data_IF_888788909157
#
_entry.id   IF_888788909157
#
_cell.length_a   1.000
_cell.length_b   1.000
_cell.length_c   1.000
_cell.angle_alpha   90.00
_cell.angle_beta   90.00
_cell.angle_gamma   90.00
#
_symmetry.space_group_name_H-M   'P 1'
#
loop_
_entity.id
_entity.type
_entity.pdbx_description
1 polymer ?
#
# COMPACT_ATOMS: atom_id res chain seq x y z
N UNK A 1 -18.53 -34.94 -19.96
CA UNK A 1 -17.35 -34.01 -20.33
C UNK A 1 -17.18 -32.66 -20.17
N UNK A 2 -18.05 -32.01 -21.29
CA UNK A 2 -18.23 -30.48 -21.99
C UNK A 2 -18.44 -29.84 -19.76
N UNK A 3 -19.52 -30.05 -19.78
CA UNK A 3 -20.47 -29.53 -18.51
C UNK A 3 -19.00 -29.63 -17.43
N UNK A 4 -18.28 -30.56 -17.08
CA UNK A 4 -16.99 -30.67 -16.41
C UNK A 4 -16.34 -29.32 -16.06
N UNK A 5 -15.70 -29.00 -17.64
CA UNK A 5 -14.72 -28.06 -17.89
C UNK A 5 -15.98 -26.72 -17.52
N UNK A 6 -16.88 -26.63 -17.82
CA UNK A 6 -18.11 -25.22 -17.98
C UNK A 6 -18.09 -25.03 -16.39
N UNK A 7 -18.31 -25.66 -15.07
CA UNK A 7 -17.73 -25.51 -14.31
C UNK A 7 -16.57 -25.09 -13.72
N UNK A 8 -15.58 -26.02 -14.06
CA UNK A 8 -14.33 -25.24 -13.73
C UNK A 8 -14.03 -23.60 -14.18
N UNK A 9 -14.09 -23.45 -15.68
CA UNK A 9 -13.92 -22.17 -15.88
C UNK A 9 -15.07 -21.25 -15.01
N UNK A 10 -15.90 -21.69 -15.20
CA UNK A 10 -16.73 -20.76 -14.08
C UNK A 10 -16.15 -20.52 -12.52
N UNK A 11 -15.92 -21.31 -11.89
CA UNK A 11 -14.96 -21.32 -10.68
C UNK A 11 -13.51 -20.43 -10.79
N UNK A 12 -12.74 -20.47 -12.30
CA UNK A 12 -11.48 -19.72 -12.08
C UNK A 12 -12.49 -18.65 -12.64
N UNK A 13 -13.65 -18.15 -13.12
CA UNK A 13 -13.99 -16.59 -13.44
C UNK A 13 -14.36 -15.94 -12.04
N UNK A 14 -15.11 -16.71 -11.43
CA UNK A 14 -15.58 -16.59 -9.68
C UNK A 14 -14.49 -16.15 -9.41
N UNK A 15 -13.41 -16.84 -9.13
CA UNK A 15 -11.89 -16.33 -8.32
C UNK A 15 -11.14 -15.24 -8.79
N UNK A 16 -10.93 -14.93 -9.78
CA UNK A 16 -10.53 -13.91 -11.02
C UNK A 16 -11.76 -12.52 -10.11
N UNK A 17 -12.97 -12.50 -10.23
CA UNK A 17 -14.04 -11.36 -9.66
C UNK A 17 -13.40 -11.30 -8.76
N UNK A 18 -13.53 -12.49 -7.70
CA UNK A 18 -12.79 -11.89 -6.08
C UNK A 18 -11.92 -11.48 -6.21
N UNK A 19 -10.57 -11.84 -6.67
CA UNK A 19 -9.93 -11.15 -7.16
C UNK A 19 -9.24 -9.70 -7.42
N UNK A 20 -10.43 -9.24 -8.20
CA UNK A 20 -10.83 -7.74 -8.48
C UNK A 20 -11.15 -7.19 -7.75
N UNK A 21 -12.58 -7.43 -7.01
CA UNK A 21 -12.92 -7.17 -5.53
C UNK A 21 -12.15 -6.54 -4.55
N UNK A 22 -11.68 -7.70 -4.35
CA UNK A 22 -10.67 -7.02 -3.45
C UNK A 22 -9.36 -6.58 -4.20
N UNK A 23 -8.52 -5.99 -4.70
CA UNK A 23 -8.01 -4.94 -5.64
C UNK A 23 -8.72 -3.58 -5.36
N UNK A 24 -9.96 -3.52 -5.77
CA UNK A 24 -10.89 -2.36 -5.24
C UNK A 24 -11.22 -1.74 -3.88
N UNK A 25 -11.55 -2.97 -3.33
CA UNK A 25 -12.01 -2.28 -2.15
C UNK A 25 -10.26 -2.07 -1.09
N UNK A 26 -9.14 -2.42 -1.44
CA UNK A 26 -8.22 -1.93 -0.92
C UNK A 26 -7.89 -1.15 -1.51
N UNK A 27 -8.25 -0.72 -2.62
CA UNK A 27 -7.80 1.10 -2.89
C UNK A 27 -8.83 1.87 -2.42
N UNK A 28 -9.77 1.65 -2.11
CA UNK A 28 -10.60 2.61 -2.04
C UNK A 28 -10.85 2.87 -0.12
N UNK A 29 -9.64 1.72 0.20
CA UNK A 29 -9.59 2.19 1.89
C UNK A 29 -8.27 3.07 1.66
N UNK A 30 -7.37 2.40 1.11
CA UNK A 30 -6.26 3.49 1.00
C UNK A 30 -6.58 4.61 0.65
N UNK A 31 -7.05 5.12 -0.56
CA UNK A 31 -7.75 6.36 -0.88
C UNK A 31 -8.66 7.42 -0.06
N UNK A 32 -8.77 6.63 0.84
CA UNK A 32 -10.46 7.08 1.72
C UNK A 32 -9.05 7.51 2.69
N UNK A 33 -7.88 6.97 2.91
CA UNK A 33 -6.88 7.18 3.99
C UNK A 33 -5.98 8.40 4.00
N UNK A 34 -5.90 9.53 4.87
CA UNK A 34 -5.03 10.09 4.74
C UNK A 34 -3.51 10.19 6.12
N UNK A 35 -2.73 9.37 6.08
CA UNK A 35 -2.07 9.22 6.98
C UNK A 35 -1.18 10.31 7.71
N UNK A 36 -1.10 11.53 6.96
CA UNK A 36 -0.94 12.84 7.46
C UNK A 36 -1.59 13.45 8.37
N UNK A 37 -3.03 12.94 8.46
CA UNK A 37 -3.97 13.76 9.37
C UNK A 37 -4.00 13.02 10.76
N UNK A 38 -2.65 12.09 11.01
CA UNK A 38 -2.88 11.76 12.18
C UNK A 38 -2.12 13.15 13.44
N UNK A 39 -3.08 12.52 14.37
CA UNK A 39 -1.77 13.63 15.20
C UNK A 39 -0.36 13.15 15.56
N UNK A 40 0.27 14.68 15.67
CA UNK A 40 1.53 14.99 15.40
C UNK A 40 2.09 13.62 16.40
N UNK A 41 1.95 13.47 17.37
CA UNK A 41 2.88 12.38 18.40
C UNK A 41 2.54 10.80 18.03
N UNK A 42 1.21 10.47 17.45
CA UNK A 42 1.21 9.38 17.02
C UNK A 42 1.52 9.31 15.83
N UNK A 43 1.62 10.18 14.59
CA UNK A 43 2.60 9.97 13.64
C UNK A 43 3.79 9.44 13.40
N UNK A 44 4.60 10.31 14.66
CA UNK A 44 5.91 10.20 15.04
C UNK A 44 6.41 8.95 15.74
N UNK A 45 5.43 8.37 16.36
CA UNK A 45 5.62 7.14 17.22
C UNK A 45 5.27 5.67 15.82
N UNK A 46 4.92 5.67 15.06
CA UNK A 46 4.24 5.05 14.11
C UNK A 46 5.54 5.15 12.79
N UNK A 47 5.66 6.08 12.32
CA UNK A 47 6.80 6.61 11.40
C UNK A 47 8.45 6.78 12.14
N UNK A 48 8.50 7.08 13.22
CA UNK A 48 9.97 7.45 14.07
C UNK A 48 10.51 8.95 13.44
N UNK A 49 9.41 9.58 12.39
CA UNK A 49 9.86 10.76 11.83
C UNK A 49 9.13 11.63 11.93
N UNK A 50 8.97 12.90 11.81
CA UNK A 50 7.82 13.93 11.78
C UNK A 50 7.59 14.09 10.33
N UNK A 51 5.72 14.41 10.31
CA UNK A 51 5.33 15.23 8.71
C UNK A 51 5.81 15.57 8.52
N UNK A 52 6.57 16.48 8.53
CA UNK A 52 7.30 17.40 8.12
C UNK A 52 8.46 17.10 7.06
N UNK A 53 9.53 16.26 7.77
CA UNK A 53 10.92 15.36 7.45
C UNK A 53 9.91 14.93 6.77
N UNK A 54 9.63 14.10 5.92
CA UNK A 54 8.92 13.24 5.37
C UNK A 54 8.13 13.55 4.18
N UNK A 55 7.27 15.28 4.53
CA UNK A 55 7.31 15.57 3.25
C UNK A 55 8.41 16.50 2.48
N UNK A 56 9.67 16.86 3.15
CA UNK A 56 10.77 17.16 2.60
C UNK A 56 11.13 16.11 1.83
N UNK A 57 11.28 15.01 2.11
CA UNK A 57 11.83 13.97 2.06
C UNK A 57 11.00 13.70 -0.12
N UNK A 58 9.47 13.72 0.22
CA UNK A 58 8.49 13.58 -0.52
C UNK A 58 9.19 14.33 -1.62
N UNK A 59 9.08 15.92 -1.08
CA UNK A 59 9.43 16.55 -2.65
C UNK A 59 10.70 16.58 -2.99
N UNK A 60 11.47 16.24 -2.49
CA UNK A 60 13.03 16.20 -3.11
C UNK A 60 13.10 14.87 -3.78
N UNK A 61 12.10 13.38 -3.66
CA UNK A 61 12.09 12.71 -4.88
C UNK A 61 11.17 12.52 -5.30
N UNK A 62 10.01 13.80 -5.88
CA UNK A 62 9.06 13.76 -6.16
C UNK A 62 8.83 13.39 -7.47
N UNK A 63 9.91 13.92 -8.46
CA UNK A 63 10.23 13.67 -9.93
C UNK A 63 10.66 11.98 -10.10
N UNK A 64 11.18 11.36 -8.80
CA UNK A 64 11.87 10.24 -9.25
C UNK A 64 10.92 8.94 -9.16
N UNK A 65 9.64 9.45 -7.84
CA UNK A 65 8.72 8.81 -7.73
C UNK A 65 7.86 9.28 -8.30
N UNK A 66 7.21 9.80 -9.62
CA UNK A 66 6.13 9.75 -9.84
C UNK A 66 5.95 8.54 -11.09
N UNK A 67 4.59 8.52 -10.96
CA UNK A 67 4.05 7.18 -11.18
C UNK A 67 3.23 7.63 -12.84
N UNK A 68 3.56 6.70 -13.74
CA UNK A 68 3.33 7.64 -15.18
C UNK A 68 1.54 6.39 -14.92
N UNK A 69 1.19 5.83 -14.38
CA UNK A 69 -0.01 5.09 -13.91
C UNK A 69 -0.94 5.30 -13.35
N UNK A 70 -2.13 5.66 -14.12
CA UNK A 70 -3.35 6.50 -13.07
C UNK A 70 -3.75 5.64 -11.91
N UNK A 71 -3.30 4.48 -11.86
CA UNK A 71 -3.48 3.61 -10.69
C UNK A 71 -2.20 3.27 -9.92
N UNK A 72 -0.87 3.97 -9.83
CA UNK A 72 -0.17 3.83 -9.13
C UNK A 72 -0.10 4.35 -7.71
N UNK A 73 1.06 4.17 -6.84
CA UNK A 73 0.82 4.98 -5.32
C UNK A 73 1.03 6.39 -5.45
N UNK A 74 0.91 7.29 -4.84
CA UNK A 74 1.55 8.72 -4.57
C UNK A 74 3.06 8.31 -4.07
N UNK A 75 3.66 9.49 -4.00
CA UNK A 75 5.07 9.98 -3.66
C UNK A 75 5.18 9.88 -2.22
N UNK A 76 3.65 10.40 -1.55
CA UNK A 76 4.18 10.32 -0.42
C UNK A 76 3.80 9.07 0.41
N UNK A 77 2.72 8.00 -0.33
CA UNK A 77 2.40 6.77 0.09
C UNK A 77 3.91 5.53 -0.02
N UNK A 78 4.81 5.88 -1.24
CA UNK A 78 5.97 5.06 -1.35
C UNK A 78 6.86 5.61 -0.16
N UNK A 79 6.96 7.02 0.19
CA UNK A 79 7.99 7.40 1.28
C UNK A 79 7.51 6.94 2.50
N UNK A 80 6.63 7.08 2.85
CA UNK A 80 6.35 6.45 3.97
C UNK A 80 5.77 4.94 3.85
N UNK A 81 5.07 4.41 2.93
CA UNK A 81 6.36 2.94 2.72
C UNK A 81 7.58 2.14 3.62
N UNK A 82 8.47 2.83 2.50
CA UNK A 82 9.79 2.74 2.85
C UNK A 82 10.36 3.11 4.01
N UNK A 83 9.85 4.10 4.48
CA UNK A 83 10.15 4.60 6.23
C UNK A 83 9.47 3.44 7.41
N UNK A 84 8.28 3.30 7.22
CA UNK A 84 7.82 2.47 7.81
C UNK A 84 8.47 1.11 8.12
N UNK A 85 8.34 0.71 6.72
CA UNK A 85 9.89 -0.52 6.63
C UNK A 85 11.35 -0.40 7.60
N UNK A 86 11.77 0.68 7.10
CA UNK A 86 12.92 0.75 7.71
C UNK A 86 12.97 1.00 9.46
N UNK A 87 11.87 1.92 10.02
CA UNK A 87 11.77 2.09 11.23
C UNK A 87 11.15 1.05 11.93
N UNK A 88 10.21 0.40 11.39
CA UNK A 88 10.25 -1.01 12.49
C UNK A 88 10.58 -2.47 12.26
N UNK A 89 10.98 -2.24 11.11
CA UNK A 89 11.30 -3.66 10.88
C UNK A 89 10.33 -4.75 10.22
N UNK A 90 10.37 -5.78 9.66
CA UNK A 90 9.72 -7.39 9.83
C UNK A 90 9.18 -7.70 10.45
N UNK A 91 9.70 -7.38 12.36
CA UNK A 91 9.14 -8.28 13.60
C UNK A 91 8.37 -7.25 14.15
N UNK A 92 7.02 -8.45 13.87
CA UNK A 92 6.28 -8.28 15.12
C UNK A 92 5.00 -6.61 14.88
N UNK A 93 5.03 -5.55 14.58
CA UNK A 93 4.21 -4.68 14.17
C UNK A 93 3.32 -5.06 13.04
N UNK A 94 3.41 -5.13 12.01
CA UNK A 94 3.12 -5.80 10.83
C UNK A 94 2.03 -6.79 11.04
N UNK A 95 2.15 -7.99 11.83
CA UNK A 95 1.34 -8.79 12.59
C UNK A 95 0.88 -8.50 13.54
N UNK A 96 0.43 -7.01 14.03
CA UNK A 96 -0.55 -6.88 14.75
C UNK A 96 -1.56 -5.36 14.26
N UNK A 97 -0.68 -4.70 13.04
CA UNK A 97 -1.25 -3.55 12.29
C UNK A 97 -0.92 -3.60 10.78
N UNK A 98 -1.15 -4.87 10.59
CA UNK A 98 -0.95 -5.07 8.82
C UNK A 98 -1.87 -4.05 7.98
N UNK A 99 -2.27 -3.14 8.38
CA UNK A 99 -3.40 -2.40 7.70
C UNK A 99 -3.08 -0.74 7.13
N UNK A 100 -2.15 -0.18 7.79
CA UNK A 100 -1.72 1.05 7.86
C UNK A 100 -1.49 2.09 6.78
N UNK A 101 -1.39 1.31 5.37
CA UNK A 101 -1.26 2.02 4.12
C UNK A 101 -1.86 1.12 3.34
N UNK A 102 -2.46 0.26 3.88
CA UNK A 102 -3.57 -0.89 3.05
C UNK A 102 -3.16 -0.84 1.21
N UNK A 103 -2.11 -1.62 1.35
CA UNK A 103 -1.20 -1.68 0.51
C UNK A 103 -0.80 -3.40 -0.02
N UNK A 104 -0.27 -4.03 -1.35
CA UNK A 104 -0.02 -5.42 -1.67
C UNK A 104 1.41 -5.28 -1.21
N UNK A 105 1.80 -6.36 -0.85
CA UNK A 105 3.46 -6.72 -0.36
C UNK A 105 4.15 -6.58 -1.62
N UNK A 106 3.99 -7.21 -2.86
CA UNK A 106 4.71 -6.75 -4.04
C UNK A 106 4.55 -5.18 -4.34
N UNK A 107 3.74 -4.51 -3.84
CA UNK A 107 3.94 -2.62 -3.93
C UNK A 107 4.57 -2.47 -2.64
N UNK A 108 4.87 -2.88 -1.49
CA UNK A 108 6.00 -3.16 -0.62
C UNK A 108 7.07 -3.33 -1.00
N UNK A 109 7.40 -4.39 -1.82
CA UNK A 109 8.57 -4.25 -2.55
C UNK A 109 9.05 -3.64 -3.23
N UNK A 110 8.09 -3.15 -3.95
CA UNK A 110 8.67 -1.93 -4.71
C UNK A 110 9.52 -0.72 -4.26
N UNK A 111 8.63 -0.58 -3.29
CA UNK A 111 8.77 0.74 -2.89
C UNK A 111 9.78 0.83 -1.91
N UNK A 112 10.67 -0.14 -1.61
CA UNK A 112 12.03 -0.58 -0.94
C UNK A 112 13.02 -0.19 -1.69
N UNK A 113 12.67 -0.86 -2.93
CA UNK A 113 13.53 -1.26 -3.99
C UNK A 113 14.17 -0.21 -5.11
N UNK A 114 13.17 1.06 -4.78
CA UNK A 114 13.05 2.18 -5.79
C UNK A 114 14.45 2.60 -6.02
#
# INVERSE_FOLDING_TARGET
MAEAYLVWDLFILQERVRRVERRIERRILRDAQNPFELPHNEFLSKFRVSQEIVMHIVDVLRNDLMTIRINGLSAEIQVLTAINFYANGSYQRPVGNQCELVISQPSTSRCIRR
#
